data_IF_092088019788
#
_entry.id   IF_092088019788
#
_cell.length_a   1.000
_cell.length_b   1.000
_cell.length_c   1.000
_cell.angle_alpha   90.00
_cell.angle_beta   90.00
_cell.angle_gamma   90.00
#
_symmetry.space_group_name_H-M   'P 1'
#
loop_
_entity.id
_entity.type
_entity.pdbx_description
1 polymer ?
#
# COMPACT_ATOMS: atom_id res chain seq x y z
N UNK A 1 10.13 -8.04 -6.59
CA UNK A 1 10.23 -7.02 -5.99
C UNK A 1 9.27 -5.88 -6.38
N UNK A 2 8.53 -6.09 -7.93
CA UNK A 2 7.71 -5.55 -8.37
C UNK A 2 6.22 -5.00 -7.42
N UNK A 3 5.91 -6.56 -6.63
CA UNK A 3 4.52 -6.66 -5.51
C UNK A 3 4.81 -5.45 -4.49
N UNK A 4 6.04 -5.68 -3.74
CA UNK A 4 6.52 -4.52 -2.84
C UNK A 4 6.56 -2.55 -3.32
N UNK A 5 7.20 -2.95 -4.45
CA UNK A 5 7.45 -1.79 -4.57
C UNK A 5 6.29 -1.12 -4.72
N UNK A 6 5.37 -2.05 -5.80
CA UNK A 6 3.62 -1.31 -6.07
C UNK A 6 2.92 -0.86 -4.75
N UNK A 7 2.92 -1.75 -3.31
CA UNK A 7 2.10 -1.50 -2.40
C UNK A 7 3.22 -0.68 -1.37
N UNK A 8 3.88 -0.26 -1.80
CA UNK A 8 4.88 0.89 -1.00
C UNK A 8 4.53 2.08 -1.15
N UNK A 9 4.55 2.09 -2.68
CA UNK A 9 4.21 3.80 -3.70
C UNK A 9 2.68 4.04 -2.97
N UNK A 10 1.77 2.73 -3.13
CA UNK A 10 0.53 3.49 -2.25
C UNK A 10 0.41 3.74 -1.47
N UNK A 11 1.00 2.63 -0.08
CA UNK A 11 1.18 2.60 1.29
C UNK A 11 1.66 4.17 1.47
N UNK A 12 2.95 4.59 0.81
CA UNK A 12 3.54 5.86 1.00
C UNK A 12 2.19 6.93 0.49
N UNK A 13 1.93 7.03 -0.33
CA UNK A 13 1.27 7.96 -1.04
C UNK A 13 -0.11 8.40 -0.34
N UNK A 14 -1.03 7.33 -0.28
CA UNK A 14 -2.36 7.03 0.74
C UNK A 14 -1.81 7.89 2.03
N UNK A 15 -0.89 7.34 3.18
CA UNK A 15 0.08 7.76 3.98
C UNK A 15 0.08 9.78 3.74
N UNK A 16 0.49 10.33 2.68
CA UNK A 16 1.05 11.69 3.24
C UNK A 16 -0.69 12.43 2.57
N UNK A 17 -1.17 11.72 1.84
CA UNK A 17 -2.80 12.14 1.67
C UNK A 17 -3.16 12.80 2.67
N UNK A 18 -3.61 11.25 3.68
CA UNK A 18 -3.89 11.69 4.96
C UNK A 18 -3.31 12.35 6.09
N UNK A 19 -1.88 12.37 5.98
CA UNK A 19 -1.53 12.82 6.99
C UNK A 19 -0.75 14.56 6.73
N UNK A 20 -0.68 14.87 5.80
CA UNK A 20 -0.22 16.17 5.07
C UNK A 20 -1.02 16.88 4.38
N UNK A 21 -2.13 16.13 3.38
CA UNK A 21 -2.97 16.89 2.52
C UNK A 21 -4.63 16.98 3.37
N UNK A 22 -4.58 15.95 4.35
CA UNK A 22 -5.71 15.92 5.04
C UNK A 22 -7.06 15.16 4.27
N UNK A 23 -6.61 14.86 3.57
CA UNK A 23 -7.35 13.64 2.07
C UNK A 23 -8.11 12.45 2.73
N UNK A 24 -9.50 12.50 2.71
CA UNK A 24 -10.29 11.31 2.97
C UNK A 24 -9.88 10.08 2.61
N UNK A 25 -10.64 9.02 3.13
CA UNK A 25 -10.37 7.67 2.69
C UNK A 25 -11.24 7.04 2.72
N UNK A 26 -11.47 6.20 1.18
CA UNK A 26 -12.89 5.95 0.86
C UNK A 26 -13.14 4.46 1.73
N UNK A 27 -12.13 3.75 1.14
CA UNK A 27 -12.01 2.65 1.80
C UNK A 27 -11.73 2.51 3.31
N UNK A 28 -13.34 1.62 4.03
CA UNK A 28 -13.78 1.04 4.65
C UNK A 28 -12.27 0.93 5.99
N UNK A 29 -12.07 -0.43 5.30
CA UNK A 29 -10.84 -1.46 6.19
C UNK A 29 -9.38 -0.37 6.11
N UNK A 30 -9.09 0.60 4.45
CA UNK A 30 -8.01 1.38 4.87
C UNK A 30 -8.02 2.66 6.07
N UNK A 31 -9.94 3.25 6.22
CA UNK A 31 -9.54 4.05 6.70
C UNK A 31 -9.24 3.76 8.33
N UNK A 32 -9.99 2.49 8.83
CA UNK A 32 -10.01 2.29 9.98
C UNK A 32 -8.03 1.92 10.54
N UNK A 33 -7.29 1.22 9.47
CA UNK A 33 -6.20 1.49 9.52
C UNK A 33 -5.15 2.72 9.85
N UNK A 34 -5.67 4.05 9.04
CA UNK A 34 -5.12 4.90 9.41
C UNK A 34 -5.75 5.77 10.55
N UNK A 35 -7.02 5.83 11.03
CA UNK A 35 -7.47 5.95 12.05
C UNK A 35 -7.04 5.13 13.09
N UNK A 36 -6.65 3.77 13.65
CA UNK A 36 -5.35 3.37 14.19
C UNK A 36 -4.15 3.37 14.55
N UNK A 37 -3.49 3.90 13.47
CA UNK A 37 -2.17 4.54 13.52
C UNK A 37 -2.61 6.15 14.11
N UNK A 38 -3.38 7.10 13.41
CA UNK A 38 -3.99 7.90 14.51
C UNK A 38 -3.91 8.07 15.49
N UNK A 39 -4.56 7.13 16.41
CA UNK A 39 -5.09 6.68 17.59
C UNK A 39 -4.12 6.70 18.93
N UNK A 40 -2.48 6.07 17.79
CA UNK A 40 -1.27 6.02 18.33
C UNK A 40 -0.23 7.08 19.15
N UNK A 41 0.32 7.43 20.16
CA UNK A 41 1.38 8.35 20.16
C UNK A 41 2.48 8.75 19.35
N UNK A 42 2.28 7.69 18.81
CA UNK A 42 3.65 8.20 17.83
C UNK A 42 3.14 9.05 16.40
N UNK A 43 1.63 8.98 16.38
CA UNK A 43 1.27 9.71 15.20
C UNK A 43 1.66 11.41 15.51
N UNK A 44 1.93 11.94 16.79
CA UNK A 44 2.56 12.97 16.82
C UNK A 44 4.09 13.32 16.17
N UNK A 45 4.51 12.51 15.72
CA UNK A 45 6.56 12.03 15.91
C UNK A 45 6.12 12.27 13.83
N UNK A 46 5.34 11.09 13.51
CA UNK A 46 5.70 10.70 12.24
C UNK A 46 4.16 10.19 11.71
N UNK A 47 3.13 10.98 11.76
CA UNK A 47 2.06 10.99 11.32
C UNK A 47 1.29 9.52 11.73
N UNK A 48 0.26 9.26 11.37
CA UNK A 48 -1.30 8.13 11.58
C UNK A 48 -0.71 7.66 10.35
N UNK A 49 -0.49 7.53 9.10
CA UNK A 49 0.06 7.12 8.00
C UNK A 49 0.31 5.84 7.86
N UNK A 50 1.45 5.78 8.68
CA UNK A 50 2.48 5.08 8.98
C UNK A 50 2.52 3.86 9.60
N UNK A 51 1.24 2.99 9.49
CA UNK A 51 0.59 1.94 10.08
C UNK A 51 0.00 1.24 8.86
N UNK A 52 -0.84 2.15 7.98
CA UNK A 52 -0.87 1.86 6.93
C UNK A 52 0.16 1.32 5.86
N UNK A 53 1.03 2.03 5.74
CA UNK A 53 2.42 1.46 5.12
C UNK A 53 3.07 0.29 5.71
N UNK A 54 3.16 0.22 6.61
CA UNK A 54 3.56 -1.56 7.65
C UNK A 54 2.17 -2.37 7.10
N UNK A 55 1.11 -2.51 6.92
CA UNK A 55 0.03 -3.32 6.76
C UNK A 55 0.09 -3.41 5.22
N UNK A 56 0.74 -2.77 4.21
CA UNK A 56 0.92 -2.70 2.70
C UNK A 56 2.04 -3.23 2.07
N UNK A 57 3.05 -2.97 3.65
CA UNK A 57 4.62 -4.08 2.91
C UNK A 57 4.72 -5.75 3.35
N UNK A 58 3.82 -5.42 4.57
CA UNK A 58 3.47 -6.99 5.20
C UNK A 58 2.49 -7.72 3.94
N UNK A 59 1.43 -7.14 3.97
CA UNK A 59 0.78 -7.83 2.73
C UNK A 59 1.36 -8.19 1.66
N UNK A 60 2.30 -7.56 1.09
CA UNK A 60 3.31 -8.17 -0.53
C UNK A 60 4.26 -8.57 0.00
N UNK A 61 5.02 -8.80 1.60
CA UNK A 61 5.61 -9.88 1.79
C UNK A 61 5.10 -11.35 2.07
N UNK A 62 3.59 -11.10 2.79
CA UNK A 62 2.94 -12.25 2.71
C UNK A 62 2.90 -13.61 1.22
N UNK A 63 2.12 -12.41 0.23
CA UNK A 63 1.60 -12.42 -0.81
C UNK A 63 3.37 -13.07 -1.74
N UNK A 64 4.55 -12.75 -1.45
CA UNK A 64 5.39 -13.31 -2.47
C UNK A 64 5.73 -14.80 -1.37
N UNK A 65 5.60 -14.73 -0.37
CA UNK A 65 5.71 -15.85 0.56
C UNK A 65 4.36 -16.84 0.00
N UNK A 66 3.93 -16.43 0.34
CA UNK A 66 2.46 -18.30 -0.55
C UNK A 66 2.89 -18.15 -2.11
N UNK A 67 3.16 -17.57 -2.83
CA UNK A 67 3.62 -17.28 -4.20
C UNK A 67 5.40 -17.82 -4.28
N UNK A 68 6.06 -18.32 -3.29
CA UNK A 68 7.27 -19.06 -3.40
C UNK A 68 7.27 -20.35 -4.73
N UNK A 69 6.40 -21.00 -3.70
CA UNK A 69 6.96 -22.47 -4.69
C UNK A 69 5.92 -22.33 -5.97
N UNK A 70 4.93 -21.03 -6.33
CA UNK A 70 4.03 -21.38 -7.55
C UNK A 70 5.01 -20.38 -8.36
N UNK A 71 5.90 -20.05 -7.55
CA UNK A 71 7.36 -18.97 -8.42
C UNK A 71 8.27 -19.87 -9.28
N UNK A 72 8.62 -20.73 -8.17
CA UNK A 72 10.18 -22.12 -8.34
C UNK A 72 9.32 -23.09 -9.83
N UNK A 73 7.82 -23.27 -10.04
CA UNK A 73 7.07 -24.57 -10.70
C UNK A 73 6.93 -23.75 -11.97
N UNK A 74 6.35 -22.53 -12.14
CA UNK A 74 5.23 -21.85 -13.05
C UNK A 74 5.71 -20.60 -13.23
N UNK A 75 7.37 -20.50 -13.62
CA UNK A 75 7.30 -18.51 -13.61
C UNK A 75 6.88 -17.48 -14.11
N UNK A 76 6.56 -18.49 -15.84
CA UNK A 76 5.69 -17.37 -16.92
C UNK A 76 4.35 -16.92 -15.66
N UNK A 77 3.71 -17.81 -15.11
CA UNK A 77 2.64 -17.69 -15.02
C UNK A 77 2.36 -16.68 -13.60
N UNK A 78 3.37 -17.26 -12.94
CA UNK A 78 3.37 -16.53 -11.35
C UNK A 78 3.99 -15.23 -11.84
N UNK A 79 4.70 -14.49 -12.57
CA UNK A 79 4.85 -13.42 -13.05
C UNK A 79 3.71 -12.73 -13.61
N UNK A 80 2.61 -13.05 -14.44
CA UNK A 80 1.71 -12.78 -14.90
C UNK A 80 0.58 -12.35 -13.30
N UNK A 81 0.37 -12.91 -12.74
CA UNK A 81 -0.23 -12.68 -11.36
C UNK A 81 0.85 -12.08 -10.63
N UNK A 82 1.58 -11.97 -10.49
CA UNK A 82 2.26 -11.24 -9.52
C UNK A 82 2.32 -9.39 -9.89
N UNK A 83 2.14 -9.72 -11.16
CA UNK A 83 2.17 -8.82 -11.91
C UNK A 83 0.64 -7.55 -11.81
N UNK A 84 0.00 -8.84 -11.64
CA UNK A 84 -1.67 -7.86 -11.86
C UNK A 84 -1.87 -7.52 -10.03
N UNK A 85 -1.18 -8.12 -9.24
CA UNK A 85 -1.05 -7.65 -8.07
C UNK A 85 -0.43 -7.08 -7.58
N UNK A 86 0.95 -6.27 -8.26
CA UNK A 86 1.37 -5.38 -8.07
C UNK A 86 0.53 -3.84 -8.17
N UNK A 87 0.31 -4.39 -9.63
CA UNK A 87 -0.74 -3.08 -10.00
C UNK A 87 -1.89 -2.71 -9.12
N UNK A 88 -2.54 -4.34 -8.54
CA UNK A 88 -3.52 -3.63 -7.69
C UNK A 88 -3.21 -2.94 -6.20
N UNK A 89 -1.96 -2.74 -5.75
CA UNK A 89 -0.79 -2.14 -5.09
C UNK A 89 -0.86 -0.61 -5.82
N UNK A 90 -0.35 -0.40 -6.72
CA UNK A 90 -0.29 0.68 -7.65
C UNK A 90 -1.63 1.86 -8.14
N UNK A 91 -2.54 1.04 -8.00
CA UNK A 91 -3.91 1.78 -8.52
C UNK A 91 -4.38 2.66 -7.55
N UNK A 92 -4.76 2.34 -6.45
CA UNK A 92 -4.92 3.45 -5.60
C UNK A 92 -3.99 4.67 -5.06
N UNK A 93 -2.90 4.26 -5.48
CA UNK A 93 -1.26 5.43 -5.14
C UNK A 93 -0.87 5.84 -6.37
N UNK A 94 -1.81 5.56 -7.62
CA UNK A 94 -1.16 6.35 -8.55
C UNK A 94 -2.62 7.45 -8.69
N UNK A 95 -3.94 7.04 -8.81
CA UNK A 95 -4.96 7.92 -8.14
C UNK A 95 -4.92 9.15 -7.02
N UNK A 96 -4.11 8.55 -6.05
CA UNK A 96 -3.52 9.43 -4.90
C UNK A 96 -2.72 10.80 -5.45
N UNK A 97 -1.44 10.18 -6.05
CA UNK A 97 -0.58 10.84 -6.56
C UNK A 97 -0.94 11.78 -7.92
N UNK A 98 -2.20 11.37 -8.73
CA UNK A 98 -2.80 12.37 -10.09
C UNK A 98 -3.68 13.02 -8.92
N UNK A 99 -4.18 13.07 -8.21
CA UNK A 99 -5.25 14.16 -7.24
C UNK A 99 -4.12 15.00 -6.89
N UNK A 100 -3.08 14.68 -5.85
CA UNK A 100 -2.12 15.80 -5.64
C UNK A 100 -1.67 16.66 -6.39
N UNK A 101 -1.11 15.99 -7.95
CA UNK A 101 -0.43 17.21 -8.88
C UNK A 101 -1.72 17.64 -9.48
N UNK A 102 -3.10 17.34 -9.78
CA UNK A 102 -4.20 18.65 -10.54
C UNK A 102 -4.76 19.28 -9.32
N UNK A 103 -4.80 19.40 -8.57
CA UNK A 103 -5.09 20.33 -7.26
C UNK A 103 -4.03 21.43 -6.77
#
# INVERSE_FOLDING_TARGET
MIVVFGHTVDGVSTAIGYDVLGAGEEVPLSRLILEAGESLPTAEYIGGGWLFILVKVGLALVILGLFKEYVEERPRQARTLLAGVAALGLGPGIHNVLLFIAT
#
